data_IF_627225719470
#
_entry.id   IF_627225719470
#
_cell.length_a   1.000
_cell.length_b   1.000
_cell.length_c   1.000
_cell.angle_alpha   90.00
_cell.angle_beta   90.00
_cell.angle_gamma   90.00
#
_symmetry.space_group_name_H-M   'P 1'
#
loop_
_entity.id
_entity.type
_entity.pdbx_description
1 polymer ?
#
# COMPACT_ATOMS: atom_id res chain seq x y z
N UNK A 1 6.50 3.40 14.39
CA UNK A 1 5.80 2.62 16.02
C UNK A 1 6.53 1.61 17.07
N UNK A 2 7.18 1.57 18.46
CA UNK A 2 7.94 1.35 19.42
C UNK A 2 7.34 0.04 20.09
N UNK A 3 7.72 -0.96 20.21
CA UNK A 3 6.92 -1.93 21.04
C UNK A 3 6.83 -1.57 22.49
N UNK A 4 5.90 -1.82 23.29
CA UNK A 4 5.91 -1.76 24.44
C UNK A 4 5.30 -2.67 25.41
N UNK A 5 6.53 -3.51 25.40
CA UNK A 5 6.03 -4.66 26.39
C UNK A 5 7.15 -3.95 27.56
N UNK A 6 6.56 -4.20 28.95
CA UNK A 6 6.97 -4.14 30.01
C UNK A 6 8.19 -5.50 30.73
N UNK A 7 9.35 -4.80 30.59
CA UNK A 7 10.55 -5.44 30.88
C UNK A 7 11.56 -5.37 29.59
N UNK A 8 11.22 -5.12 28.40
CA UNK A 8 12.24 -5.56 27.48
C UNK A 8 13.30 -4.16 27.64
N UNK A 9 14.29 -4.32 27.55
CA UNK A 9 15.27 -3.16 27.31
C UNK A 9 15.55 -2.29 25.75
N UNK A 10 15.11 -3.51 24.87
CA UNK A 10 15.41 -3.34 23.61
C UNK A 10 14.33 -2.34 22.76
N UNK A 11 14.85 -1.30 22.21
CA UNK A 11 13.51 -0.48 21.15
C UNK A 11 13.33 -1.15 20.30
N UNK A 12 12.77 -1.87 19.98
CA UNK A 12 12.60 -2.20 18.12
C UNK A 12 11.30 -1.17 18.10
N UNK A 13 11.93 -0.93 16.27
CA UNK A 13 11.07 -0.11 15.80
C UNK A 13 9.75 -0.59 14.94
N UNK A 14 8.92 -1.44 15.17
CA UNK A 14 7.94 -1.81 15.12
C UNK A 14 6.65 -1.33 14.01
N UNK A 15 6.83 0.25 13.46
CA UNK A 15 6.18 0.66 12.33
C UNK A 15 6.34 0.34 11.23
N UNK A 16 5.93 -1.46 11.02
CA UNK A 16 6.18 -1.66 9.69
C UNK A 16 4.38 -1.59 9.02
N UNK A 17 4.69 -1.79 7.95
CA UNK A 17 3.57 -1.74 6.98
C UNK A 17 2.32 -2.79 6.43
N UNK A 18 3.38 -4.05 5.95
CA UNK A 18 2.40 -5.48 5.98
C UNK A 18 3.02 -6.30 5.28
N UNK A 19 2.36 -7.42 5.98
CA UNK A 19 2.78 -8.50 4.47
C UNK A 19 1.75 -9.28 3.79
N UNK A 20 1.92 -9.06 2.46
CA UNK A 20 1.07 -9.13 1.48
C UNK A 20 1.24 -10.92 0.73
N UNK A 21 0.49 -11.12 0.22
CA UNK A 21 0.37 -12.26 -0.50
C UNK A 21 -0.61 -13.18 -0.87
N UNK A 22 -0.71 -14.10 -0.93
CA UNK A 22 -1.70 -15.03 -1.86
C UNK A 22 -1.82 -15.90 -3.32
N UNK A 23 -2.90 -16.41 -3.28
CA UNK A 23 -3.03 -16.96 -4.76
C UNK A 23 -2.95 -16.48 -5.94
N UNK A 24 -3.61 -15.01 -6.04
CA UNK A 24 -3.54 -14.39 -6.58
C UNK A 24 -4.44 -12.88 -6.03
N UNK A 25 -3.12 -11.92 -5.73
CA UNK A 25 -3.00 -10.89 -5.28
C UNK A 25 -2.73 -9.61 -6.25
N UNK A 26 -3.88 -8.91 -6.83
CA UNK A 26 -3.78 -7.58 -7.40
C UNK A 26 -3.73 -6.51 -6.58
N UNK A 27 -2.93 -5.64 -6.17
CA UNK A 27 -2.16 -4.02 -5.09
C UNK A 27 -1.86 -3.53 -5.82
N UNK A 28 -3.15 -2.12 -5.76
CA UNK A 28 -2.67 -1.42 -6.95
C UNK A 28 -3.11 -0.33 -6.14
N UNK A 29 -2.84 1.19 -6.47
CA UNK A 29 -2.86 2.87 -6.06
C UNK A 29 -3.17 2.90 -4.24
N UNK A 30 -2.19 2.09 -3.68
CA UNK A 30 -1.83 2.48 -2.38
C UNK A 30 -1.03 3.47 -2.08
N UNK A 31 -0.86 3.66 -0.75
CA UNK A 31 0.02 4.99 -0.15
C UNK A 31 0.39 4.00 0.78
N UNK A 32 1.67 3.69 0.63
CA UNK A 32 2.28 3.40 1.97
C UNK A 32 3.55 4.24 2.54
N UNK A 33 3.04 5.18 3.26
CA UNK A 33 3.99 5.85 3.92
C UNK A 33 4.64 5.92 5.54
N UNK A 34 5.74 6.10 5.93
CA UNK A 34 6.51 6.29 7.14
C UNK A 34 6.44 5.47 7.31
N UNK A 35 6.71 4.05 7.20
CA UNK A 35 7.21 2.72 7.61
C UNK A 35 8.68 2.21 7.61
N UNK A 36 8.94 1.97 8.83
CA UNK A 36 10.29 1.58 8.94
C UNK A 36 10.84 0.09 7.91
N UNK A 37 9.69 -0.83 7.34
CA UNK A 37 9.75 -2.09 7.01
C UNK A 37 8.38 -2.23 6.50
N UNK A 38 8.82 -3.81 5.71
CA UNK A 38 7.96 -4.26 4.96
C UNK A 38 6.49 -3.21 4.16
N UNK A 39 7.11 -2.56 3.31
CA UNK A 39 6.41 -1.64 2.37
C UNK A 39 6.05 -2.38 0.81
N UNK A 40 5.54 -3.38 0.79
CA UNK A 40 5.72 -4.58 1.48
C UNK A 40 6.36 -5.59 1.98
N UNK A 41 6.33 -6.49 2.88
CA UNK A 41 7.30 -8.13 2.95
C UNK A 41 6.24 -8.69 1.83
N UNK A 42 6.64 -9.42 1.21
CA UNK A 42 5.77 -10.40 0.33
C UNK A 42 6.09 -11.85 1.34
N UNK A 43 4.70 -12.35 1.37
CA UNK A 43 4.89 -13.88 2.23
C UNK A 43 5.50 -14.74 1.59
N UNK A 44 5.63 -14.90 0.44
CA UNK A 44 6.36 -16.21 -0.46
C UNK A 44 4.71 -17.50 -0.14
N UNK A 45 5.84 -18.60 -0.66
CA UNK A 45 5.21 -19.82 -0.70
C UNK A 45 5.01 -20.46 0.64
N UNK A 46 5.12 -20.27 1.71
CA UNK A 46 5.47 -20.18 3.27
C UNK A 46 4.65 -21.03 3.83
N UNK A 47 3.02 -20.56 3.58
CA UNK A 47 1.87 -21.09 3.43
C UNK A 47 0.86 -21.49 2.41
N UNK A 48 1.16 -21.76 1.64
CA UNK A 48 0.38 -21.29 0.46
C UNK A 48 1.43 -22.56 -0.61
N UNK A 49 1.31 -23.29 -1.50
CA UNK A 49 1.71 -23.72 -2.87
C UNK A 49 2.11 -23.01 -3.97
N UNK A 50 1.53 -21.83 -3.80
CA UNK A 50 1.83 -20.69 -4.73
C UNK A 50 2.11 -19.74 -4.41
N UNK A 51 2.24 -18.40 -4.70
CA UNK A 51 1.86 -17.32 -4.56
C UNK A 51 1.66 -16.11 -5.55
N UNK A 52 0.92 -15.49 -6.24
CA UNK A 52 1.59 -14.73 -7.12
C UNK A 52 0.88 -13.03 -6.42
N UNK A 53 1.83 -12.19 -6.83
CA UNK A 53 1.33 -10.97 -6.44
C UNK A 53 1.51 -9.95 -7.49
N UNK A 54 0.27 -9.39 -7.70
CA UNK A 54 0.88 -8.16 -9.18
C UNK A 54 0.50 -6.79 -8.20
N UNK A 55 1.82 -6.10 -7.72
CA UNK A 55 1.76 -5.12 -7.45
C UNK A 55 2.46 -3.94 -7.98
N UNK A 56 1.36 -2.84 -8.44
CA UNK A 56 1.60 -1.95 -9.33
C UNK A 56 0.94 -0.42 -9.15
N UNK A 57 1.15 0.51 -9.99
CA UNK A 57 0.56 1.68 -9.17
C UNK A 57 0.39 2.15 -7.88
N UNK A 58 1.20 1.57 -6.92
CA UNK A 58 1.59 2.62 -5.89
C UNK A 58 2.44 3.26 -5.44
N UNK A 59 2.17 4.39 -4.62
CA UNK A 59 3.24 4.92 -3.67
C UNK A 59 4.10 4.81 -2.67
N UNK A 60 5.40 4.58 -2.78
CA UNK A 60 6.10 4.09 -1.64
C UNK A 60 6.67 5.85 -1.40
N UNK A 61 6.66 6.04 0.48
CA UNK A 61 7.59 7.00 0.63
C UNK A 61 7.95 7.02 1.83
N UNK A 62 8.82 7.24 2.08
CA UNK A 62 9.65 7.78 3.66
C UNK A 62 10.09 6.13 4.11
N UNK A 63 9.78 4.98 3.73
CA UNK A 63 10.31 3.73 4.12
C UNK A 63 11.95 3.89 5.48
N UNK A 64 11.67 3.01 6.09
CA UNK A 64 13.21 2.96 7.04
C UNK A 64 14.36 1.98 6.32
N UNK A 65 14.60 1.05 7.13
CA UNK A 65 15.28 -0.18 6.78
C UNK A 65 14.99 -0.82 5.37
N UNK A 66 13.93 -0.63 5.37
CA UNK A 66 13.96 -1.78 4.04
C UNK A 66 12.58 -1.44 3.44
N UNK A 67 12.20 -1.64 2.19
CA UNK A 67 10.64 -0.98 1.70
C UNK A 67 10.57 -2.82 0.92
N UNK A 68 10.43 -3.08 -0.37
CA UNK A 68 9.75 -4.41 -0.88
C UNK A 68 11.04 -5.89 -0.52
N UNK A 69 10.44 -6.72 0.11
CA UNK A 69 11.36 -7.40 0.01
C UNK A 69 10.75 -8.89 0.49
N UNK A 70 11.80 -10.36 0.19
CA UNK A 70 11.37 -11.53 0.89
C UNK A 70 10.45 -11.79 -0.75
N UNK A 71 9.82 -12.75 -0.41
CA UNK A 71 8.81 -13.57 -1.86
C UNK A 71 9.29 -14.66 -2.12
N UNK A 72 9.88 -15.52 -0.62
CA UNK A 72 10.81 -16.62 -1.29
C UNK A 72 9.86 -17.52 -2.27
N UNK A 73 10.10 -18.20 -3.59
CA UNK A 73 9.57 -18.78 -4.30
C UNK A 73 8.06 -18.67 -5.09
N UNK A 74 7.93 -17.39 -4.56
CA UNK A 74 6.72 -16.45 -5.36
C UNK A 74 6.87 -15.99 -6.79
N UNK A 75 5.92 -15.30 -7.57
CA UNK A 75 5.30 -15.02 -8.71
C UNK A 75 5.49 -13.37 -8.42
N UNK A 76 6.27 -12.49 -8.94
CA UNK A 76 6.25 -11.39 -8.98
C UNK A 76 5.82 -10.24 -10.18
N UNK A 77 5.08 -9.59 -10.08
CA UNK A 77 4.97 -8.06 -11.08
C UNK A 77 4.89 -6.95 -10.00
N UNK A 78 6.58 -6.56 -10.09
CA UNK A 78 5.95 -4.75 -9.82
C UNK A 78 6.72 -3.90 -10.80
N UNK A 79 5.06 -3.23 -10.88
CA UNK A 79 5.21 -2.39 -12.41
C UNK A 79 4.46 -1.05 -12.15
N UNK A 80 4.99 -0.17 -12.52
CA UNK A 80 4.80 1.08 -12.92
C UNK A 80 4.66 1.82 -10.98
N UNK A 81 5.11 1.83 -10.04
CA UNK A 81 5.29 1.96 -8.86
C UNK A 81 6.09 3.11 -8.38
N UNK A 82 5.70 3.98 -8.22
CA UNK A 82 6.37 5.24 -7.43
C UNK A 82 7.22 5.07 -6.35
N UNK A 83 8.45 5.23 -6.08
CA UNK A 83 9.92 4.95 -5.07
C UNK A 83 9.79 6.38 -4.66
N UNK A 84 9.50 7.13 -3.63
CA UNK A 84 10.29 8.39 -3.13
C UNK A 84 10.76 8.23 -1.79
N UNK A 85 12.12 8.36 -1.63
CA UNK A 85 12.54 8.11 -0.11
C UNK A 85 11.74 9.46 0.43
N UNK A 86 12.21 9.65 2.05
CA UNK A 86 11.85 10.51 2.48
C UNK A 86 13.37 10.80 3.68
N UNK A 87 12.69 11.76 4.79
CA UNK A 87 13.92 12.12 6.09
C UNK A 87 14.17 10.79 6.58
N UNK A 88 13.34 9.76 6.95
CA UNK A 88 13.35 8.41 7.79
C UNK A 88 14.04 7.48 6.58
N UNK A 89 14.40 7.52 5.49
CA UNK A 89 15.10 6.43 4.74
C UNK A 89 16.63 6.27 4.90
N UNK A 90 16.57 5.17 4.77
CA UNK A 90 18.48 5.35 5.16
C UNK A 90 19.08 5.24 3.77
N UNK A 91 19.84 5.83 3.97
CA UNK A 91 21.01 6.31 3.18
C UNK A 91 21.42 5.29 2.06
N UNK A 92 21.70 4.11 2.46
CA UNK A 92 21.91 2.92 1.69
C UNK A 92 20.75 2.25 0.34
N UNK A 93 19.25 2.59 1.32
CA UNK A 93 18.10 2.07 0.77
C UNK A 93 17.44 2.95 -0.60
N UNK A 94 17.89 4.68 -0.34
CA UNK A 94 16.64 5.56 -1.56
C UNK A 94 16.71 4.51 -2.23
N UNK A 95 17.39 4.24 -2.91
CA UNK A 95 17.02 3.81 -4.59
C UNK A 95 16.83 2.41 -4.76
N UNK A 96 16.43 1.71 -4.00
CA UNK A 96 16.16 0.13 -3.64
C UNK A 96 14.10 0.27 -4.45
N UNK A 97 14.24 -0.10 -4.97
CA UNK A 97 12.45 -0.83 -5.81
C UNK A 97 12.52 -2.32 -4.81
N UNK A 98 13.10 -3.48 -4.32
CA UNK A 98 12.82 -4.34 -3.93
C UNK A 98 14.30 -5.23 -3.12
N UNK A 99 14.00 -6.00 -2.63
CA UNK A 99 15.17 -6.89 -1.90
C UNK A 99 14.63 -8.48 -1.61
N UNK A 100 14.40 -9.23 -2.80
CA UNK A 100 14.04 -10.18 -3.11
C UNK A 100 15.23 -11.49 -1.99
N UNK A 101 14.39 -12.14 -1.71
CA UNK A 101 14.86 -13.38 -0.29
C UNK A 101 14.27 -14.70 -0.86
N UNK A 102 15.90 -15.64 -0.13
CA UNK A 102 15.24 -16.54 -0.16
C UNK A 102 15.51 -17.32 1.07
N UNK A 103 14.77 -18.31 1.85
CA UNK A 103 14.61 -18.82 3.38
C UNK A 103 15.47 -20.35 3.43
N UNK A 104 15.03 -20.67 2.43
CA UNK A 104 15.54 -22.25 2.49
C UNK A 104 15.98 -22.33 1.11
N UNK A 105 17.27 -23.55 1.52
CA UNK A 105 18.20 -23.66 -0.33
C UNK A 105 17.37 -24.67 -0.96
N UNK A 106 16.30 -24.75 -0.50
CA UNK A 106 14.95 -25.62 -1.69
C UNK A 106 14.10 -24.93 -1.73
N UNK A 107 13.95 -23.30 -1.36
CA UNK A 107 12.66 -22.17 -1.84
C UNK A 107 13.52 -21.58 -2.19
N UNK A 108 13.84 -20.83 -3.57
CA UNK A 108 14.51 -20.22 -4.20
C UNK A 108 13.96 -18.73 -3.99
N UNK A 109 14.42 -17.70 -4.95
CA UNK A 109 13.74 -16.28 -4.71
C UNK A 109 12.81 -16.47 -5.44
N UNK A 110 12.32 -17.45 -6.02
CA UNK A 110 11.20 -16.92 -6.57
C UNK A 110 10.96 -16.41 -8.08
N UNK A 111 10.18 -15.45 -9.11
CA UNK A 111 10.21 -14.89 -10.46
C UNK A 111 9.28 -13.64 -10.32
N UNK A 112 10.67 -12.74 -10.63
CA UNK A 112 10.10 -11.46 -10.80
C UNK A 112 10.09 -10.66 -12.20
N UNK A 113 8.72 -9.78 -12.15
CA UNK A 113 9.21 -8.67 -13.37
C UNK A 113 8.95 -7.52 -12.75
N UNK A 114 10.19 -6.60 -12.67
CA UNK A 114 10.17 -5.23 -12.22
C UNK A 114 10.29 -4.41 -13.79
N UNK A 115 9.40 -3.81 -14.10
CA UNK A 115 9.32 -2.58 -15.00
C UNK A 115 8.51 -1.17 -14.89
N UNK A 116 9.25 0.20 -15.53
CA UNK A 116 7.83 1.31 -15.13
C UNK A 116 8.24 1.81 -13.89
N UNK A 117 8.99 1.24 -12.70
CA UNK A 117 8.85 1.29 -11.55
C UNK A 117 9.05 3.17 -11.83
N UNK A 118 8.65 4.29 -11.33
CA UNK A 118 9.93 5.59 -11.61
C UNK A 118 10.52 5.30 -9.48
N UNK A 119 11.39 5.94 -9.66
CA UNK A 119 12.62 6.09 -8.51
C UNK A 119 12.99 7.53 -8.22
N UNK A 120 12.47 8.03 -7.32
CA UNK A 120 12.24 9.75 -7.77
C UNK A 120 14.43 9.69 -6.95
N UNK A 121 14.88 11.36 -7.86
CA UNK A 121 16.04 11.34 -7.71
C UNK A 121 16.91 10.15 -8.22
N UNK A 122 16.56 9.15 -9.01
CA UNK A 122 17.43 8.14 -9.45
C UNK A 122 16.80 7.91 -11.13
N UNK A 123 17.55 8.51 -12.23
CA UNK A 123 17.57 8.52 -13.74
C UNK A 123 17.68 7.15 -13.75
N UNK A 124 18.52 6.53 -13.40
CA UNK A 124 19.23 5.03 -13.41
C UNK A 124 18.84 4.34 -13.01
N UNK A 125 18.19 4.25 -11.83
CA UNK A 125 17.43 2.98 -11.60
C UNK A 125 15.98 3.11 -12.11
N UNK A 126 15.68 4.58 -12.39
CA UNK A 126 14.31 4.84 -13.31
C UNK A 126 14.24 4.31 -14.42
N UNK A 127 15.44 4.84 -15.43
CA UNK A 127 15.76 3.72 -16.73
C UNK A 127 15.85 2.61 -16.42
N UNK A 128 16.41 1.73 -15.52
CA UNK A 128 17.10 0.43 -15.73
C UNK A 128 16.15 0.25 -14.61
N UNK A 129 15.59 -0.79 -13.59
CA UNK A 129 14.73 -0.91 -12.51
C UNK A 129 15.15 -1.98 -12.01
N UNK A 130 16.22 -2.54 -12.92
CA UNK A 130 16.90 -4.16 -12.11
C UNK A 130 18.02 -3.28 -11.58
N UNK A 131 18.23 -2.28 -11.19
CA UNK A 131 19.62 -1.26 -10.78
C UNK A 131 19.38 -1.17 -9.56
N UNK A 132 17.85 -1.54 -9.23
CA UNK A 132 17.51 -1.03 -7.66
C UNK A 132 16.21 -2.38 -7.21
N UNK A 133 16.97 -3.57 -7.82
CA UNK A 133 17.03 -4.66 -7.07
C UNK A 133 17.92 -5.50 -6.39
N UNK A 134 18.02 -5.29 -5.01
CA UNK A 134 19.29 -5.77 -4.14
C UNK A 134 18.91 -7.07 -3.72
N UNK A 135 20.20 -7.57 -3.71
CA UNK A 135 20.78 -9.12 -3.27
C UNK A 135 21.39 -9.39 -2.37
N UNK A 136 21.31 -8.42 -1.26
CA UNK A 136 21.63 -8.40 -0.07
C UNK A 136 21.17 -9.11 1.36
N UNK A 137 19.80 -9.88 0.56
CA UNK A 137 19.36 -10.28 1.46
C UNK A 137 19.62 -12.26 0.84
N UNK A 138 20.97 -12.57 1.28
CA UNK A 138 21.61 -13.85 1.06
C UNK A 138 21.63 -14.43 -0.27
N UNK A 139 21.78 -13.24 -1.09
CA UNK A 139 21.73 -13.83 -2.47
C UNK A 139 23.16 -12.96 -3.58
N UNK A 140 22.90 -13.60 -4.66
CA UNK A 140 24.11 -12.92 -5.77
C UNK A 140 23.67 -12.40 -6.87
N UNK A 141 24.61 -11.28 -7.69
CA UNK A 141 24.27 -10.70 -8.98
C UNK A 141 23.58 -11.90 -9.95
N UNK A 142 24.52 -12.76 -9.30
CA UNK A 142 24.65 -14.56 -10.20
C UNK A 142 22.79 -14.83 -10.01
N UNK A 143 22.60 -15.27 -9.06
CA UNK A 143 21.56 -15.64 -8.71
C UNK A 143 20.59 -14.13 -9.03
N UNK A 144 20.46 -13.15 -9.02
CA UNK A 144 19.54 -12.41 -9.48
C UNK A 144 18.92 -12.82 -11.31
N UNK A 145 20.33 -12.85 -12.01
CA UNK A 145 20.29 -13.26 -13.47
C UNK A 145 18.92 -14.51 -13.74
N UNK A 146 18.62 -15.32 -12.51
CA UNK A 146 17.69 -16.56 -12.40
C UNK A 146 16.63 -16.27 -12.31
N UNK A 147 16.12 -15.50 -11.53
CA UNK A 147 15.16 -14.99 -11.34
C UNK A 147 13.96 -14.01 -11.90
N UNK A 148 14.90 -13.10 -12.79
CA UNK A 148 14.27 -12.38 -13.68
C UNK A 148 13.86 -12.91 -14.72
N UNK A 149 12.45 -12.39 -14.82
CA UNK A 149 11.76 -12.60 -15.98
C UNK A 149 11.31 -10.96 -17.26
N UNK A 150 11.40 -11.47 -18.52
CA UNK A 150 11.02 -9.93 -19.06
C UNK A 150 9.37 -9.91 -19.11
N UNK A 151 8.69 -10.92 -19.06
CA UNK A 151 7.32 -10.60 -19.44
C UNK A 151 6.51 -10.90 -18.15
N UNK A 152 5.40 -9.76 -17.66
CA UNK A 152 4.99 -10.22 -16.49
C UNK A 152 4.05 -11.44 -16.41
N UNK A 153 3.87 -11.64 -15.46
CA UNK A 153 2.96 -13.12 -15.10
C UNK A 153 1.40 -12.55 -14.93
N UNK A 154 0.58 -13.17 -15.70
CA UNK A 154 -0.73 -13.65 -16.27
C UNK A 154 -1.24 -12.81 -14.56
N UNK A 155 -1.90 -11.34 -14.80
CA UNK A 155 -2.58 -10.81 -13.52
C UNK A 155 -4.10 -10.63 -14.29
N UNK A 156 -4.96 -10.33 -13.37
CA UNK A 156 -6.17 -9.19 -13.68
C UNK A 156 -6.01 -7.88 -14.72
N UNK A 157 -6.26 -7.80 -15.06
CA UNK A 157 -6.53 -6.73 -16.83
C UNK A 157 -7.15 -5.11 -15.94
N UNK A 158 -5.78 -5.00 -15.78
CA UNK A 158 -5.89 -3.13 -14.76
C UNK A 158 -5.71 -2.22 -15.65
N UNK A 159 -6.28 -1.19 -16.11
CA UNK A 159 -5.59 -0.14 -16.32
C UNK A 159 -4.72 0.24 -16.35
N UNK A 160 -3.51 0.57 -18.06
CA UNK A 160 -2.08 0.60 -17.45
C UNK A 160 -1.62 2.12 -17.59
N UNK A 161 -1.32 2.50 -16.21
CA UNK A 161 -0.69 4.02 -16.05
C UNK A 161 0.28 3.82 -15.57
N UNK A 162 1.21 5.21 -15.79
CA UNK A 162 2.29 5.09 -15.55
C UNK A 162 3.09 5.37 -14.40
N UNK A 163 3.96 5.20 -13.95
CA UNK A 163 4.05 5.89 -12.55
C UNK A 163 3.91 7.13 -11.75
N UNK A 164 4.39 8.22 -12.92
CA UNK A 164 3.85 9.51 -12.58
C UNK A 164 2.64 9.66 -12.35
N UNK A 165 2.06 9.19 -13.45
CA UNK A 165 0.19 9.29 -13.23
C UNK A 165 0.13 8.73 -12.24
N UNK A 166 0.43 7.34 -11.58
CA UNK A 166 -0.12 7.08 -10.22
C UNK A 166 0.05 7.89 -9.23
N UNK A 167 1.18 8.22 -8.99
CA UNK A 167 1.62 9.09 -7.96
C UNK A 167 0.50 10.19 -7.71
N UNK A 168 0.06 11.06 -8.92
CA UNK A 168 -0.82 11.89 -8.43
C UNK A 168 -2.39 11.51 -8.14
N UNK A 169 -2.53 10.27 -8.98
CA UNK A 169 -3.64 9.93 -8.56
C UNK A 169 -3.98 8.57 -7.21
N UNK A 170 -2.89 8.72 -6.90
CA UNK A 170 -2.92 7.78 -5.19
C UNK A 170 -2.88 9.03 -4.44
N UNK A 171 -1.89 10.12 -4.35
CA UNK A 171 -1.90 11.47 -3.73
C UNK A 171 -3.63 12.14 -3.84
N UNK A 172 -3.88 11.75 -4.84
CA UNK A 172 -5.49 12.72 -4.92
C UNK A 172 -6.72 11.68 -4.31
N UNK A 173 -6.70 10.34 -4.56
CA UNK A 173 -7.56 9.18 -4.23
C UNK A 173 -7.22 8.31 -2.75
N UNK A 174 -6.03 8.19 -2.36
CA UNK A 174 -5.87 7.00 -1.11
C UNK A 174 -6.26 7.92 0.19
N UNK A 175 -6.44 6.98 0.85
CA UNK A 175 -7.57 7.05 2.46
C UNK A 175 -8.49 7.62 2.33
N UNK A 176 -9.08 8.02 2.65
CA UNK A 176 -10.09 8.62 3.27
C UNK A 176 -10.41 9.58 2.68
N UNK A 177 -10.53 9.58 1.17
CA UNK A 177 -10.18 10.95 0.21
C UNK A 177 -11.24 11.52 -0.16
N UNK A 178 -12.76 10.95 -0.14
CA UNK A 178 -14.05 11.81 -0.03
C UNK A 178 -14.25 12.85 0.86
N UNK A 179 -13.41 12.92 2.58
CA UNK A 179 -13.27 13.87 3.22
C UNK A 179 -12.17 13.51 4.17
N UNK A 180 -11.20 13.57 3.81
CA UNK A 180 -10.16 13.38 5.04
C UNK A 180 -9.98 14.39 5.95
N UNK A 181 -9.58 13.73 6.64
CA UNK A 181 -9.12 14.58 8.42
C UNK A 181 -7.72 15.36 8.47
N UNK A 182 -6.88 15.92 9.69
CA UNK A 182 -5.99 16.79 8.81
C UNK A 182 -4.59 15.68 9.32
N UNK A 183 -5.00 14.33 9.42
CA UNK A 183 -3.60 13.33 9.48
C UNK A 183 -3.73 12.69 7.95
N UNK A 184 -4.70 12.32 7.95
CA UNK A 184 -4.23 12.05 5.77
C UNK A 184 -4.32 13.35 4.92
N UNK A 185 -4.49 14.68 4.96
CA UNK A 185 -3.92 15.31 4.96
C UNK A 185 -2.47 15.57 4.90
N UNK A 186 -2.11 15.60 6.34
CA UNK A 186 -0.72 15.98 6.83
C UNK A 186 0.08 14.53 6.12
N UNK A 187 -0.06 13.23 5.79
CA UNK A 187 0.20 12.30 4.71
C UNK A 187 0.75 12.83 3.56
N UNK A 188 -0.16 12.90 3.09
CA UNK A 188 -0.10 13.57 1.48
C UNK A 188 0.88 14.82 1.43
N UNK A 189 0.75 15.87 2.18
CA UNK A 189 2.06 16.86 2.45
C UNK A 189 3.33 16.38 2.88
N UNK A 190 3.77 15.73 3.06
CA UNK A 190 4.64 14.79 3.65
C UNK A 190 5.31 14.21 2.27
N UNK A 191 4.23 13.28 1.97
CA UNK A 191 4.34 13.14 0.71
C UNK A 191 5.24 14.07 -0.64
N UNK A 192 4.09 14.64 -0.56
CA UNK A 192 4.74 15.85 -1.45
C UNK A 192 6.32 17.08 -1.16
N UNK A 193 5.69 17.34 0.10
CA UNK A 193 6.99 17.85 0.10
C UNK A 193 8.01 17.15 0.60
N UNK A 194 8.50 16.24 0.82
CA UNK A 194 9.28 14.86 1.09
C UNK A 194 9.79 15.45 2.99
N UNK A 195 8.44 15.30 3.84
CA UNK A 195 8.97 15.88 4.87
C UNK A 195 7.83 14.72 5.53
N UNK A 196 8.04 14.74 6.92
CA UNK A 196 7.56 13.54 8.03
C UNK A 196 8.40 12.94 8.33
N UNK A 197 8.28 11.96 9.76
CA UNK A 197 9.40 11.37 10.35
C UNK A 197 8.35 10.08 10.89
N UNK A 198 9.01 8.73 10.96
CA UNK A 198 8.45 8.15 12.26
C UNK A 198 8.20 8.09 13.52
N UNK A 199 7.17 7.90 13.78
CA UNK A 199 6.68 8.91 15.42
C UNK A 199 6.10 7.45 16.31
N UNK A 200 6.66 7.41 17.09
CA UNK A 200 6.48 6.01 18.51
C UNK A 200 5.67 6.84 19.45
N UNK A 201 4.97 7.93 19.63
CA UNK A 201 4.23 8.25 20.29
C UNK A 201 3.26 8.99 19.65
N UNK A 202 2.08 8.68 19.91
CA UNK A 202 0.71 9.12 19.32
C UNK A 202 1.12 10.63 18.89
N UNK A 203 0.07 11.66 17.99
CA UNK A 203 0.73 13.08 17.93
C UNK A 203 2.28 13.20 17.71
N UNK A 204 2.95 12.58 17.76
CA UNK A 204 4.33 12.69 17.48
C UNK A 204 5.34 13.59 18.80
N UNK A 205 4.72 12.78 19.90
CA UNK A 205 5.45 13.72 21.18
C UNK A 205 6.39 12.67 21.50
N UNK A 206 7.34 13.52 22.05
CA UNK A 206 8.67 13.12 22.44
C UNK A 206 8.54 11.84 23.41
N UNK A 207 9.87 11.33 22.73
CA UNK A 207 9.73 9.38 23.24
C UNK A 207 9.42 9.56 24.64
N UNK A 208 8.78 8.39 25.21
CA UNK A 208 9.00 8.38 27.01
C UNK A 208 7.36 9.68 27.45
N UNK A 209 6.60 10.09 27.28
CA UNK A 209 5.25 11.10 26.80
C UNK A 209 4.72 10.01 27.25
N UNK A 210 3.89 10.35 28.83
CA UNK A 210 3.01 9.27 28.93
C UNK A 210 1.46 9.20 28.27
N UNK A 211 0.75 8.20 28.19
CA UNK A 211 -0.13 7.66 27.08
C UNK A 211 -1.50 9.18 27.26
N UNK A 212 -1.31 9.36 29.12
CA UNK A 212 -2.79 10.15 29.26
C UNK A 212 -2.47 12.00 29.00
N UNK A 213 -1.30 12.04 28.58
CA UNK A 213 -0.85 13.12 28.12
C UNK A 213 -0.92 13.29 26.46
N UNK A 214 -1.43 12.01 25.26
CA UNK A 214 -0.98 12.08 24.17
C UNK A 214 -2.84 11.56 23.92
N UNK A 215 -3.65 11.48 25.00
CA UNK A 215 -5.10 11.22 24.12
C UNK A 215 -5.98 11.81 23.25
N UNK A 216 -4.98 13.00 23.27
CA UNK A 216 -6.37 14.02 22.48
C UNK A 216 -5.49 14.68 21.54
N UNK A 217 -4.30 13.76 20.57
CA UNK A 217 -3.15 13.54 19.44
C UNK A 217 -3.94 13.39 17.92
N UNK A 218 -5.17 12.57 18.52
CA UNK A 218 -6.12 12.01 17.04
C UNK A 218 -6.82 13.23 16.55
N UNK A 219 -7.10 12.90 15.49
CA UNK A 219 -7.95 14.47 14.95
C UNK A 219 -9.28 14.18 15.63
N UNK A 220 -10.11 15.15 15.14
CA UNK A 220 -11.31 15.73 15.80
C UNK A 220 -12.04 14.90 14.77
N UNK A 221 -12.55 13.60 14.41
CA UNK A 221 -13.71 12.94 13.30
C UNK A 221 -14.92 14.15 13.87
N UNK A 222 -14.84 15.05 12.11
CA UNK A 222 -16.50 15.30 12.22
C UNK A 222 -17.44 14.49 11.35
N UNK A 223 -18.67 14.24 11.99
CA UNK A 223 -19.54 13.63 11.49
C UNK A 223 -20.87 14.72 11.27
N UNK A 224 -21.43 14.65 9.98
CA UNK A 224 -21.90 15.48 9.27
C UNK A 224 -23.23 14.50 9.78
N UNK A 225 -24.59 14.97 9.08
CA UNK A 225 -25.50 13.92 8.87
C UNK A 225 -25.99 13.54 8.09
N UNK A 226 -25.96 11.84 8.17
CA UNK A 226 -26.16 10.94 7.41
C UNK A 226 -27.74 11.26 5.78
N UNK A 227 -27.37 11.64 5.00
CA UNK A 227 -28.52 11.39 4.08
C UNK A 227 -29.57 10.32 4.50
N UNK A 228 -31.34 10.57 4.16
CA UNK A 228 -31.75 10.07 4.65
C UNK A 228 -31.79 8.80 3.75
N UNK A 229 -32.46 7.57 4.63
CA UNK A 229 -32.32 6.06 4.29
C UNK A 229 -33.10 5.54 5.11
N UNK A 230 -34.10 5.52 4.06
CA UNK A 230 -35.56 4.83 4.66
C UNK A 230 -35.50 3.55 5.24
N UNK A 231 -35.29 2.66 4.78
CA UNK A 231 -35.32 1.14 4.84
C UNK A 231 -33.74 0.57 5.62
N UNK A 232 -32.72 1.55 6.04
CA UNK A 232 -31.47 1.44 6.38
C UNK A 232 -30.88 0.31 5.73
N UNK A 233 -30.65 0.43 4.43
CA UNK A 233 -29.80 -0.93 3.47
C UNK A 233 -28.27 -0.29 3.00
N UNK A 234 -28.20 1.38 3.30
CA UNK A 234 -26.70 1.98 3.42
C UNK A 234 -27.11 2.77 2.01
N UNK A 235 -28.04 2.86 1.06
CA UNK A 235 -28.31 3.94 -0.06
C UNK A 235 -28.90 4.47 0.35
N UNK A 236 -28.55 5.87 0.20
CA UNK A 236 -29.40 6.99 0.47
C UNK A 236 -30.63 7.00 -0.14
N UNK A 237 -31.80 7.76 -0.13
CA UNK A 237 -33.09 7.16 -0.81
C UNK A 237 -33.07 8.47 -2.33
N UNK A 238 -32.34 9.41 -2.11
CA UNK A 238 -32.43 10.49 -3.08
C UNK A 238 -31.04 10.01 -4.14
N UNK A 239 -30.30 9.04 -3.99
CA UNK A 239 -29.64 8.45 -4.97
C UNK A 239 -30.13 6.94 -5.14
N UNK A 240 -30.99 6.62 -4.88
CA UNK A 240 -31.35 5.24 -5.14
C UNK A 240 -33.01 5.35 -6.17
N UNK A 241 -33.47 6.56 -5.47
CA UNK A 241 -34.26 7.50 -6.63
C UNK A 241 -33.81 7.86 -8.11
N UNK A 242 -32.53 8.67 -8.29
CA UNK A 242 -31.90 8.73 -8.98
C UNK A 242 -31.40 7.32 -10.07
N UNK A 243 -31.04 6.84 -9.40
CA UNK A 243 -31.00 5.13 -10.07
C UNK A 243 -32.04 3.81 -10.47
N UNK A 244 -33.06 4.64 -9.78
CA UNK A 244 -34.23 3.38 -10.58
C UNK A 244 -34.53 1.95 -9.30
N UNK A 245 -33.61 2.34 -7.90
CA UNK A 245 -34.08 1.89 -6.93
C UNK A 245 -35.19 2.14 -5.90
N UNK A 246 -35.58 1.42 -5.02
CA UNK A 246 -36.75 1.37 -4.44
C UNK A 246 -36.66 2.13 -2.77
N UNK A 247 -36.30 3.50 -2.43
CA UNK A 247 -35.85 3.61 -1.14
C UNK A 247 -36.57 3.00 0.20
N UNK A 248 -37.56 1.79 -0.07
CA UNK A 248 -38.46 1.16 0.65
C UNK A 248 -37.95 -0.60 0.83
N UNK A 249 -36.87 -0.87 0.13
CA UNK A 249 -36.88 -1.98 -0.04
C UNK A 249 -35.26 -2.56 -0.08
N UNK A 250 -34.86 -2.56 1.33
CA UNK A 250 -33.61 -2.81 1.86
C UNK A 250 -33.00 -4.05 0.91
N UNK A 251 -33.77 -4.63 0.36
CA UNK A 251 -33.04 -5.84 0.02
C UNK A 251 -32.58 -5.94 -1.30
N UNK A 252 -32.88 -4.27 -2.28
CA UNK A 252 -32.13 -4.05 -3.73
C UNK A 252 -30.80 -3.82 -3.48
N UNK A 253 -30.14 -3.66 -2.52
CA UNK A 253 -28.90 -3.06 -1.89
C UNK A 253 -27.87 -4.02 -2.70
N UNK A 254 -28.48 -5.25 -2.11
CA UNK A 254 -27.56 -6.36 -2.62
C UNK A 254 -27.60 -6.92 -3.70
N UNK A 255 -28.33 -6.46 -4.73
CA UNK A 255 -28.84 -6.89 -6.52
C UNK A 255 -27.91 -6.26 -7.04
N UNK A 256 -27.34 -7.15 -8.26
CA UNK A 256 -26.83 -6.49 -9.28
C UNK A 256 -27.04 -5.37 -10.34
N UNK A 257 -28.13 -5.48 -10.07
CA UNK A 257 -29.13 -4.60 -11.20
C UNK A 257 -28.50 -3.19 -11.89
N UNK A 258 -27.57 -2.48 -11.46
CA UNK A 258 -26.89 -1.33 -12.03
C UNK A 258 -25.44 -1.82 -12.68
N UNK A 259 -25.05 -2.84 -12.29
CA UNK A 259 -23.86 -3.27 -12.84
C UNK A 259 -23.58 -5.13 -12.50
N UNK A 260 -22.86 -5.17 -14.03
CA UNK A 260 -22.85 -7.15 -13.84
C UNK A 260 -22.47 -8.10 -13.28
N UNK A 261 -21.69 -6.93 -12.14
CA UNK A 261 -20.76 -7.73 -11.54
C UNK A 261 -21.09 -7.40 -9.68
N UNK A 262 -20.58 -5.88 -9.64
CA UNK A 262 -20.96 -5.73 -8.53
C UNK A 262 -22.51 -5.36 -7.81
N UNK A 263 -22.72 -5.59 -6.90
CA UNK A 263 -23.88 -4.91 -5.62
C UNK A 263 -24.27 -3.86 -5.88
N UNK A 264 -25.56 -3.31 -6.21
CA UNK A 264 -25.83 -1.75 -5.92
C UNK A 264 -25.04 -0.77 -4.70
N UNK A 265 -25.23 -1.58 -3.54
CA UNK A 265 -24.13 -0.80 -2.54
C UNK A 265 -22.80 -0.54 -3.03
N UNK A 266 -21.94 -1.59 -3.89
CA UNK A 266 -20.67 -1.18 -4.22
C UNK A 266 -20.67 -0.42 -5.25
N UNK A 267 -22.02 -0.06 -6.25
CA UNK A 267 -21.63 0.80 -7.17
C UNK A 267 -21.89 2.04 -6.36
N UNK A 268 -22.73 2.55 -5.55
CA UNK A 268 -22.34 3.75 -4.80
C UNK A 268 -21.45 3.90 -4.15
N UNK A 269 -21.12 2.99 -3.41
CA UNK A 269 -19.93 3.21 -2.59
C UNK A 269 -18.59 3.94 -3.75
N UNK A 270 -18.18 3.10 -4.59
CA UNK A 270 -17.39 3.23 -5.75
C UNK A 270 -17.76 5.01 -6.28
N UNK A 271 -19.33 5.56 -6.49
CA UNK A 271 -19.80 6.24 -7.25
C UNK A 271 -19.21 7.65 -6.50
N UNK A 272 -19.09 7.93 -4.69
CA UNK A 272 -18.55 8.78 -4.28
C UNK A 272 -17.21 9.48 -4.16
N UNK A 273 -15.85 8.34 -4.40
CA UNK A 273 -14.69 8.71 -4.61
C UNK A 273 -14.20 8.57 -5.74
N UNK A 274 -14.87 9.94 -6.49
CA UNK A 274 -14.64 10.45 -7.84
C UNK A 274 -13.50 11.82 -8.14
#
# INVERSE_FOLDING_TARGET
SYHFETGDKDWEQHGYGGIWGGLHLSAHHNLIAHCNNRCPRFNGIRHTPTELVDYRNNVIYNWGSNNIYAGEGGAYNIVNNYFKYGPSTNKNVRYRICNPGKRDPDIGFGTWHVAGNYVDESKAVTNDNWLGVDMGNGGTEDDKKKFVINKAHAAEALPVEAAIVSYESVLKFAGASYRRDTLDQRIVEDVRNRTGRFIDVQGGYQHGTAYELTVNAWPTLRTENAPADTDKDGLPDAWEKANGLNPADASDAVKTSLHSFYNNIEVYINSIVK
#
